data_IF_778132818046
#
_entry.id   IF_778132818046
#
_cell.length_a   1.000
_cell.length_b   1.000
_cell.length_c   1.000
_cell.angle_alpha   90.00
_cell.angle_beta   90.00
_cell.angle_gamma   90.00
#
_symmetry.space_group_name_H-M   'P 1'
#
loop_
_entity.id
_entity.type
_entity.pdbx_description
1 polymer ?
#
# COMPACT_ATOMS: atom_id res chain seq x y z
N UNK A 1 8.64 -8.48 16.07
CA UNK A 1 7.25 -8.24 15.28
C UNK A 1 6.14 -7.55 16.63
N UNK A 2 5.79 -6.44 16.74
CA UNK A 2 5.04 -5.91 17.65
C UNK A 2 4.04 -4.83 17.78
N UNK A 3 2.97 -5.33 18.09
CA UNK A 3 1.81 -3.97 18.23
C UNK A 3 2.23 -2.84 19.17
N UNK A 4 2.14 -1.30 18.79
CA UNK A 4 3.05 -0.28 19.15
C UNK A 4 2.08 0.74 19.19
N UNK A 5 2.17 2.28 19.89
CA UNK A 5 1.76 3.41 20.03
C UNK A 5 3.12 4.26 19.39
N UNK A 6 3.02 4.88 18.54
CA UNK A 6 3.97 6.32 18.11
C UNK A 6 3.93 7.05 19.04
N UNK A 7 4.68 8.09 19.03
CA UNK A 7 4.51 9.05 20.06
C UNK A 7 3.37 10.17 20.16
N UNK A 8 2.28 10.16 19.32
CA UNK A 8 1.10 10.84 19.09
C UNK A 8 0.12 9.92 19.70
N UNK A 9 0.45 8.96 20.21
CA UNK A 9 -0.56 7.80 20.36
C UNK A 9 -1.28 6.64 19.24
N UNK A 10 -0.78 6.73 18.15
CA UNK A 10 -1.28 6.53 16.20
C UNK A 10 -0.70 4.71 16.84
N UNK A 11 -1.51 3.95 16.61
CA UNK A 11 -1.28 2.80 16.98
C UNK A 11 -0.78 1.97 15.38
N UNK A 12 0.38 1.19 15.49
CA UNK A 12 0.79 0.80 14.29
C UNK A 12 1.23 -0.78 14.60
N UNK A 13 1.66 -1.83 13.63
CA UNK A 13 2.27 -2.58 13.49
C UNK A 13 3.81 -2.81 13.32
N UNK A 14 4.85 -3.11 13.68
CA UNK A 14 6.17 -3.13 13.49
C UNK A 14 6.99 -4.58 13.17
N UNK A 15 7.81 -4.33 12.43
CA UNK A 15 8.87 -6.01 12.13
C UNK A 15 10.23 -5.34 11.84
N UNK A 16 11.05 -6.13 11.72
CA UNK A 16 12.26 -6.03 11.45
C UNK A 16 13.47 -4.97 12.68
N UNK A 17 14.47 -4.77 12.65
CA UNK A 17 14.89 -3.88 12.73
C UNK A 17 15.37 -2.63 12.42
N UNK A 18 15.58 -1.46 13.28
CA UNK A 18 15.98 -0.35 13.62
C UNK A 18 17.44 0.22 12.54
N UNK A 19 18.26 -0.96 12.82
CA UNK A 19 19.18 -1.08 11.78
C UNK A 19 19.09 -1.44 10.00
N UNK A 20 17.86 -1.95 9.76
CA UNK A 20 17.72 -1.87 8.91
C UNK A 20 18.38 -0.77 7.46
N UNK A 21 18.45 -0.79 6.55
CA UNK A 21 19.20 0.07 5.30
C UNK A 21 17.37 0.36 4.67
N UNK A 22 16.88 0.21 4.40
CA UNK A 22 15.76 0.83 3.95
C UNK A 22 13.76 0.34 5.25
N UNK A 23 12.94 1.04 4.66
CA UNK A 23 11.67 1.14 5.76
C UNK A 23 11.13 1.02 4.92
N UNK A 24 9.81 -0.11 5.17
CA UNK A 24 8.76 -0.17 4.56
C UNK A 24 7.52 0.62 5.09
N UNK A 25 6.37 0.77 4.47
CA UNK A 25 5.04 0.98 5.43
C UNK A 25 4.21 0.26 4.43
N UNK A 26 3.71 -0.75 5.21
CA UNK A 26 2.42 -1.42 4.56
C UNK A 26 1.16 -0.66 4.83
N UNK A 27 0.50 -0.44 4.00
CA UNK A 27 -1.06 -0.21 3.80
C UNK A 27 -2.16 -1.24 3.95
N UNK A 28 -3.25 -1.38 4.94
CA UNK A 28 -3.84 -2.51 5.07
C UNK A 28 -5.08 -2.22 4.23
N UNK A 29 -5.76 -3.94 3.93
CA UNK A 29 -6.95 -3.58 3.30
C UNK A 29 -8.19 -3.27 3.81
N UNK A 30 -9.36 -3.34 3.77
CA UNK A 30 -10.54 -2.72 4.26
C UNK A 30 -10.75 -3.73 5.31
N UNK A 31 -9.85 -4.18 5.76
CA UNK A 31 -10.23 -5.49 6.69
C UNK A 31 -9.24 -5.08 8.19
N UNK A 32 -8.88 -4.19 7.94
CA UNK A 32 -7.43 -3.78 9.19
C UNK A 32 -5.93 -4.00 9.37
N UNK A 33 -5.76 -3.85 10.36
CA UNK A 33 -4.56 -4.26 9.98
C UNK A 33 -4.01 -5.89 11.11
N UNK A 34 -4.92 -6.78 9.93
CA UNK A 34 -5.32 -8.15 10.56
C UNK A 34 -4.19 -9.31 10.79
N UNK A 35 -3.95 -10.02 10.34
CA UNK A 35 -3.31 -11.05 10.46
C UNK A 35 -2.69 -11.34 9.40
N UNK A 36 -3.12 -11.29 8.36
CA UNK A 36 -2.36 -11.09 7.02
C UNK A 36 -1.79 -9.98 6.32
N UNK A 37 -2.03 -8.76 6.93
CA UNK A 37 -1.59 -7.76 6.66
C UNK A 37 -0.28 -7.51 7.86
N UNK A 38 -0.47 -8.10 8.71
CA UNK A 38 0.40 -8.35 9.95
C UNK A 38 2.14 -9.35 9.40
N UNK A 39 1.70 -10.53 8.55
CA UNK A 39 2.05 -11.13 8.09
C UNK A 39 2.92 -10.85 6.57
N UNK A 40 2.35 -9.83 6.07
CA UNK A 40 3.01 -8.95 4.81
C UNK A 40 4.01 -8.15 4.98
N UNK A 41 3.76 -7.55 6.48
CA UNK A 41 4.95 -6.67 7.18
C UNK A 41 6.12 -7.54 7.90
N UNK A 42 6.20 -8.60 8.17
CA UNK A 42 6.75 -10.04 8.86
C UNK A 42 7.50 -10.07 7.53
N UNK A 43 7.10 -10.80 6.56
CA UNK A 43 7.82 -10.72 5.01
C UNK A 43 8.83 -9.63 4.30
N UNK A 44 8.49 -8.76 4.72
CA UNK A 44 9.26 -7.16 4.19
C UNK A 44 10.55 -7.39 5.81
N UNK A 45 9.78 -7.67 6.37
CA UNK A 45 11.03 -7.76 7.54
C UNK A 45 12.13 -8.88 7.28
N UNK A 46 11.61 -9.93 6.81
CA UNK A 46 12.48 -11.22 6.47
C UNK A 46 13.41 -10.92 5.34
N UNK A 47 12.74 -9.93 4.61
CA UNK A 47 13.50 -9.52 3.30
C UNK A 47 14.56 -8.75 3.59
N UNK A 48 14.82 -8.32 4.76
CA UNK A 48 15.69 -6.84 5.43
C UNK A 48 15.15 -5.43 5.35
N UNK A 49 14.17 -5.41 5.66
CA UNK A 49 13.11 -3.88 5.97
C UNK A 49 12.94 -4.10 7.22
N UNK A 50 12.88 -2.47 8.03
CA UNK A 50 12.00 -2.04 8.90
C UNK A 50 10.57 -2.03 8.67
N UNK A 51 9.75 -2.65 8.89
CA UNK A 51 8.40 -2.77 8.42
C UNK A 51 7.49 -2.03 9.48
N UNK A 52 7.09 -1.12 8.85
CA UNK A 52 5.53 -0.81 9.77
C UNK A 52 3.99 -0.08 8.70
N UNK A 53 3.16 -0.91 9.67
CA UNK A 53 2.16 -1.10 9.49
C UNK A 53 0.74 -0.12 10.04
N UNK A 54 0.36 0.87 9.38
CA UNK A 54 -0.18 1.76 10.11
C UNK A 54 -1.94 1.47 10.40
N UNK A 55 -2.25 1.67 11.30
CA UNK A 55 -3.62 1.51 11.72
C UNK A 55 -5.16 2.43 11.29
N UNK A 56 -5.13 2.30 9.61
CA UNK A 56 -6.19 3.65 9.48
C UNK A 56 -7.60 4.06 9.44
N UNK A 57 -7.87 2.86 10.53
CA UNK A 57 -9.52 2.43 11.03
C UNK A 57 -9.08 3.30 12.52
N UNK A 58 -7.53 3.81 12.79
CA UNK A 58 -7.82 3.68 14.94
C UNK A 58 -8.90 4.85 15.34
N UNK A 59 -9.31 5.70 14.57
CA UNK A 59 -10.37 6.80 14.86
C UNK A 59 -11.39 5.74 15.32
N UNK A 60 -11.94 4.75 14.61
CA UNK A 60 -12.99 3.45 15.00
C UNK A 60 -12.30 2.64 15.96
N UNK A 61 -11.16 2.60 16.37
CA UNK A 61 -11.07 1.69 17.67
C UNK A 61 -10.19 0.87 16.95
N UNK A 62 -9.54 0.65 15.99
CA UNK A 62 -8.60 -0.22 15.08
C UNK A 62 -9.22 -1.54 15.19
N UNK A 63 -11.14 -1.73 14.56
CA UNK A 63 -10.90 -2.72 14.38
C UNK A 63 -10.57 -3.55 13.32
N UNK A 64 -10.27 -5.21 13.60
CA UNK A 64 -10.18 -6.35 12.47
C UNK A 64 -11.68 -6.67 12.09
N UNK A 65 -11.50 -6.79 10.76
CA UNK A 65 -12.87 -7.21 10.45
C UNK A 65 -12.99 -8.81 9.21
N UNK A 66 -14.00 -9.51 9.64
CA UNK A 66 -13.51 -10.60 9.05
C UNK A 66 -13.95 -10.56 7.36
N UNK A 67 -12.85 -11.50 6.94
CA UNK A 67 -13.58 -11.15 5.16
C UNK A 67 -14.24 -11.19 4.43
N UNK A 68 -15.92 -11.98 5.21
CA UNK A 68 -16.86 -12.35 4.79
C UNK A 68 -17.91 -10.87 5.35
N UNK A 69 -17.29 -9.94 6.27
CA UNK A 69 -17.83 -9.18 6.55
C UNK A 69 -17.78 -7.62 6.20
N UNK A 70 -18.31 -7.82 4.38
CA UNK A 70 -18.08 -6.47 3.95
C UNK A 70 -18.63 -5.46 3.89
N UNK A 71 -20.25 -5.57 4.72
CA UNK A 71 -20.82 -4.34 5.28
C UNK A 71 -20.03 -3.84 6.46
N UNK A 72 -19.71 -4.42 6.91
CA UNK A 72 -18.53 -3.38 8.40
C UNK A 72 -17.48 -3.19 7.63
N UNK A 73 -16.86 -3.74 6.78
CA UNK A 73 -15.50 -3.26 6.26
C UNK A 73 -15.85 -2.03 5.59
N UNK A 74 -17.02 -1.78 4.35
CA UNK A 74 -17.36 -0.74 3.99
C UNK A 74 -17.67 0.37 4.75
N UNK A 75 -18.18 0.20 5.99
CA UNK A 75 -18.70 1.07 7.08
C UNK A 75 -17.24 2.06 7.38
N UNK A 76 -16.48 1.20 8.07
CA UNK A 76 -15.06 1.62 8.12
C UNK A 76 -14.51 2.17 6.84
N UNK A 77 -14.31 2.06 6.04
CA UNK A 77 -13.89 2.63 4.44
C UNK A 77 -14.51 4.38 4.71
N UNK A 78 -15.76 4.16 4.61
CA UNK A 78 -16.82 5.51 4.64
C UNK A 78 -16.26 6.37 5.67
N UNK A 79 -15.75 6.22 6.56
CA UNK A 79 -15.25 7.06 7.66
C UNK A 79 -13.82 7.79 7.28
N UNK A 80 -12.97 7.11 6.22
CA UNK A 80 -11.57 7.64 5.74
C UNK A 80 -11.70 9.33 5.53
N UNK A 81 -10.73 9.79 4.89
CA UNK A 81 -11.07 10.92 4.65
C UNK A 81 -9.24 11.65 3.81
N UNK A 82 -9.62 12.15 2.93
CA UNK A 82 -8.13 12.56 2.61
C UNK A 82 -7.23 12.78 3.72
N UNK A 83 -7.85 14.07 4.93
CA UNK A 83 -7.21 14.85 5.41
C UNK A 83 -6.55 13.62 6.72
N UNK A 84 -7.24 13.00 6.88
CA UNK A 84 -7.21 11.51 8.02
C UNK A 84 -6.20 11.58 7.38
N UNK A 85 -6.09 10.56 6.31
CA UNK A 85 -4.78 9.79 5.77
C UNK A 85 -3.62 10.38 5.81
N UNK A 86 -3.46 11.23 5.45
CA UNK A 86 -2.59 12.26 4.84
C UNK A 86 -1.87 12.77 6.61
N UNK A 87 -2.93 12.78 7.45
CA UNK A 87 -1.90 13.04 8.92
C UNK A 87 -1.40 11.68 9.01
N UNK A 88 -2.21 10.45 9.16
CA UNK A 88 -1.75 9.43 9.41
C UNK A 88 -0.25 8.53 8.89
N UNK A 89 -0.49 8.95 7.06
CA UNK A 89 1.29 9.19 6.70
C UNK A 89 2.42 9.95 7.02
N UNK A 90 1.81 11.36 7.33
CA UNK A 90 2.79 12.30 8.05
C UNK A 90 3.42 11.85 9.08
N UNK A 91 2.35 11.14 10.02
CA UNK A 91 2.68 10.98 11.10
C UNK A 91 3.82 9.41 11.41
N UNK A 92 3.11 8.36 9.97
CA UNK A 92 4.47 7.51 10.28
C UNK A 92 6.06 7.50 9.80
N UNK A 93 5.72 8.52 8.49
CA UNK A 93 6.74 9.01 7.97
C UNK A 93 7.98 10.09 8.93
N UNK A 94 7.28 10.63 9.56
CA UNK A 94 7.99 11.50 10.71
C UNK A 94 8.39 10.51 12.02
N UNK A 95 7.63 9.43 12.07
CA UNK A 95 8.41 8.70 13.10
C UNK A 95 9.41 7.59 12.49
N UNK A 96 9.46 7.85 10.92
CA UNK A 96 10.62 6.71 10.69
C UNK A 96 11.83 7.99 10.33
N UNK A 97 11.95 8.82 10.47
CA UNK A 97 12.83 9.80 10.78
C UNK A 97 13.29 10.05 11.74
N UNK A 98 12.85 9.82 12.91
CA UNK A 98 13.07 9.95 14.34
C UNK A 98 14.26 8.45 14.15
N UNK A 99 13.66 7.54 13.12
CA UNK A 99 14.64 5.89 13.20
C UNK A 99 15.61 6.70 12.87
N UNK A 100 16.31 7.71 11.99
CA UNK A 100 17.21 7.64 10.78
C UNK A 100 16.81 7.46 9.28
N UNK A 101 15.37 6.50 8.86
CA UNK A 101 14.96 7.26 7.80
C UNK A 101 15.01 7.84 7.07
N UNK A 102 15.42 8.43 6.01
CA UNK A 102 14.93 9.53 4.88
C UNK A 102 13.78 9.14 4.05
N UNK A 103 13.11 10.00 3.18
CA UNK A 103 12.51 9.52 2.09
C UNK A 103 13.25 9.14 1.40
N UNK A 104 14.06 8.97 0.75
CA UNK A 104 14.73 7.93 -0.06
C UNK A 104 14.47 6.96 0.13
N UNK A 105 14.69 6.33 1.21
CA UNK A 105 15.13 4.93 2.28
C UNK A 105 13.47 4.13 2.65
N UNK A 106 12.03 5.14 2.37
CA UNK A 106 11.03 4.62 2.51
C UNK A 106 10.61 4.03 1.32
N UNK A 107 9.79 2.69 1.40
CA UNK A 107 8.77 2.15 0.41
C UNK A 107 7.53 2.42 0.99
N UNK A 108 7.05 2.49 0.21
CA UNK A 108 5.36 2.16 0.96
C UNK A 108 4.77 1.11 -0.54
N UNK A 109 3.91 0.33 0.32
CA UNK A 109 2.90 -0.95 -0.42
C UNK A 109 1.60 -0.91 0.03
N UNK A 110 0.88 -0.69 -0.68
CA UNK A 110 -0.63 -0.71 -0.21
C UNK A 110 -1.60 -1.99 -1.02
N UNK A 111 -2.63 -2.91 -0.28
CA UNK A 111 -3.41 -3.72 -0.93
C UNK A 111 -5.20 -3.15 -0.79
N UNK A 112 -5.78 -3.26 -2.07
CA UNK A 112 -7.04 -3.00 -1.93
C UNK A 112 -7.24 -1.33 -1.67
N UNK A 113 -8.01 -1.22 -0.80
CA UNK A 113 -8.03 0.46 -0.40
C UNK A 113 -6.98 1.13 -0.05
N UNK A 114 -5.85 0.17 0.71
CA UNK A 114 -4.69 0.86 0.82
C UNK A 114 -3.66 0.23 -0.64
N UNK A 115 -3.83 0.17 -1.31
CA UNK A 115 -3.13 0.29 -2.94
C UNK A 115 -3.59 1.88 -3.32
N UNK A 116 -4.80 2.44 -2.85
CA UNK A 116 -5.49 3.77 -3.13
C UNK A 116 -4.78 4.50 -2.49
N UNK A 117 -4.25 4.75 -1.77
CA UNK A 117 -3.38 5.24 -0.69
C UNK A 117 -1.95 5.40 -0.71
N UNK A 118 -1.20 4.21 -0.73
CA UNK A 118 0.20 4.15 -1.63
C UNK A 118 0.05 4.64 -2.58
N UNK A 119 -0.75 4.72 -3.59
CA UNK A 119 -0.78 5.76 -4.92
C UNK A 119 -0.87 7.52 -4.85
N UNK A 120 -1.43 7.70 -3.62
CA UNK A 120 -1.92 8.99 -3.43
C UNK A 120 -0.44 9.51 -2.57
N UNK A 121 0.10 8.49 -1.58
CA UNK A 121 1.15 8.96 -1.36
C UNK A 121 2.51 9.11 -1.73
N UNK A 122 2.55 8.46 -3.08
CA UNK A 122 3.83 8.63 -4.06
C UNK A 122 3.05 9.71 -4.63
N UNK A 123 2.31 10.33 -4.50
CA UNK A 123 2.16 12.29 -4.79
C UNK A 123 2.72 13.22 -4.11
N UNK A 124 3.10 12.35 -2.81
CA UNK A 124 3.17 13.65 -1.18
C UNK A 124 4.91 14.08 -1.56
N UNK A 125 5.54 13.26 -1.99
CA UNK A 125 7.36 13.26 -1.97
C UNK A 125 7.44 12.80 -0.67
N UNK A 126 6.90 12.10 0.22
CA UNK A 126 7.86 11.69 1.23
C UNK A 126 8.07 10.13 1.38
N UNK A 127 7.89 9.54 0.56
CA UNK A 127 8.73 8.65 0.20
C UNK A 127 9.31 8.23 -1.12
N UNK A 128 9.99 7.17 -1.25
CA UNK A 128 11.06 7.04 -2.02
C UNK A 128 10.37 6.34 -3.43
N UNK A 129 9.62 5.37 -2.95
CA UNK A 129 9.10 4.32 -4.17
C UNK A 129 7.87 3.96 -3.51
N UNK A 130 6.94 3.46 -4.59
CA UNK A 130 5.47 2.73 -3.81
C UNK A 130 5.15 2.24 -4.32
N UNK A 131 4.86 0.95 -4.13
CA UNK A 131 3.73 -0.31 -5.11
C UNK A 131 2.24 -0.13 -4.38
N UNK A 132 1.57 -0.69 -5.34
CA UNK A 132 0.29 -0.77 -5.71
C UNK A 132 -0.36 -1.96 -5.45
N UNK A 133 -1.28 -3.02 -4.51
CA UNK A 133 -1.87 -4.21 -5.34
C UNK A 133 -3.17 -4.22 -5.33
N UNK A 134 -3.72 -3.90 -6.51
CA UNK A 134 -5.18 -3.76 -7.10
C UNK A 134 -5.81 -2.56 -6.32
N UNK A 135 -5.12 -1.53 -6.44
CA UNK A 135 -5.66 -0.13 -5.80
C UNK A 135 -6.83 0.14 -6.67
N UNK A 136 -8.27 0.53 -6.27
CA UNK A 136 -9.16 1.16 -6.92
C UNK A 136 -9.13 3.05 -6.75
N UNK A 137 -10.48 3.28 -7.34
CA UNK A 137 -10.64 4.62 -7.79
C UNK A 137 -9.87 5.06 -8.38
N UNK A 138 -9.63 4.54 -9.58
CA UNK A 138 -9.35 4.98 -10.83
C UNK A 138 -9.47 6.22 -11.86
N UNK A 139 -10.81 6.30 -11.96
CA UNK A 139 -11.77 6.86 -12.99
C UNK A 139 -12.63 7.76 -11.89
N UNK A 140 -12.99 7.84 -10.53
CA UNK A 140 -13.57 7.92 -9.87
C UNK A 140 -13.18 8.66 -8.58
N UNK A 141 -12.20 8.18 -7.94
CA UNK A 141 -11.38 8.98 -6.88
C UNK A 141 -11.47 7.77 -5.72
N UNK A 142 -11.30 7.79 -4.61
CA UNK A 142 -11.95 7.43 -2.93
C UNK A 142 -11.56 7.88 -2.26
N UNK A 143 -11.95 8.45 -1.05
CA UNK A 143 -11.25 9.18 0.68
C UNK A 143 -11.35 9.92 0.31
N UNK A 144 -12.30 11.00 -0.49
CA UNK A 144 -12.27 11.87 -1.10
C UNK A 144 -10.20 12.77 -1.86
N UNK A 145 -9.88 11.31 -2.22
CA UNK A 145 -8.59 11.97 -3.34
C UNK A 145 -9.20 12.17 -4.55
N UNK A 146 -8.56 12.44 -5.19
CA UNK A 146 -9.13 12.51 -7.44
C UNK A 146 -8.73 11.08 -7.51
N UNK A 147 -9.36 11.34 -8.71
CA UNK A 147 -9.00 10.01 -9.69
C UNK A 147 -7.28 9.60 -9.76
N UNK A 148 -6.94 8.41 -9.48
CA UNK A 148 -6.09 8.27 -9.65
C UNK A 148 -5.07 8.46 -11.35
N UNK A 149 -6.23 8.76 -12.63
CA UNK A 149 -5.85 9.41 -13.65
C UNK A 149 -5.12 10.56 -13.64
N UNK A 150 -5.87 11.21 -12.44
CA UNK A 150 -5.69 13.21 -12.39
C UNK A 150 -4.47 12.99 -11.39
N UNK A 151 -4.15 12.11 -10.39
CA UNK A 151 -3.15 11.89 -9.93
C UNK A 151 -1.85 11.45 -10.60
N UNK A 152 -2.13 10.82 -11.77
CA UNK A 152 -0.90 9.82 -11.95
C UNK A 152 0.55 11.12 -12.82
N UNK A 153 0.04 12.08 -13.43
CA UNK A 153 0.78 13.34 -13.44
C UNK A 153 1.67 13.36 -12.30
N UNK A 154 0.84 13.85 -11.46
CA UNK A 154 1.58 14.23 -9.97
C UNK A 154 2.52 13.64 -9.49
N UNK A 155 3.29 12.42 -9.84
CA UNK A 155 3.47 11.08 -8.86
C UNK A 155 4.87 11.50 -8.79
N UNK A 156 5.57 11.68 -7.80
CA UNK A 156 6.98 12.03 -6.95
C UNK A 156 7.89 11.21 -7.20
N UNK A 157 7.66 9.80 -6.72
CA UNK A 157 8.79 8.74 -6.57
C UNK A 157 8.44 7.54 -7.51
N UNK A 158 9.41 6.80 -8.01
CA UNK A 158 9.05 6.01 -8.68
C UNK A 158 7.60 4.93 -8.25
N UNK A 159 6.81 4.21 -9.10
CA UNK A 159 5.58 4.03 -8.75
C UNK A 159 5.55 2.10 -9.88
N UNK A 160 4.73 1.24 -9.03
CA UNK A 160 4.71 0.03 -9.33
C UNK A 160 3.20 -0.58 -9.24
N UNK A 161 2.22 -0.78 -10.28
CA UNK A 161 1.15 -1.06 -10.26
C UNK A 161 1.24 -2.52 -9.98
N UNK A 162 -0.29 -3.55 -9.25
CA UNK A 162 0.19 -4.57 -9.63
C UNK A 162 -1.45 -5.54 -9.78
N UNK A 163 -1.84 -5.47 -10.71
CA UNK A 163 -3.38 -5.84 -11.39
C UNK A 163 -3.87 -7.12 -11.70
N UNK A 164 -4.61 -7.64 -11.13
CA UNK A 164 -5.17 -8.34 -11.56
C UNK A 164 -6.56 -8.55 -12.86
N UNK A 165 -6.11 -9.39 -13.79
CA UNK A 165 -7.04 -9.24 -15.19
C UNK A 165 -8.65 -9.65 -14.88
N UNK A 166 -8.76 -10.44 -13.84
CA UNK A 166 -9.99 -10.99 -13.52
C UNK A 166 -10.76 -10.14 -12.27
N UNK A 167 -9.98 -9.20 -11.84
CA UNK A 167 -10.46 -8.30 -11.05
C UNK A 167 -12.09 -7.50 -11.56
N UNK A 168 -13.07 -7.91 -10.96
CA UNK A 168 -14.70 -6.91 -11.77
C UNK A 168 -14.71 -5.94 -11.14
N UNK A 169 -13.97 -5.24 -9.90
CA UNK A 169 -13.70 -3.70 -9.48
C UNK A 169 -13.19 -2.99 -10.05
N UNK A 170 -12.16 -3.67 -10.50
CA UNK A 170 -10.86 -2.50 -11.72
C UNK A 170 -10.45 -3.55 -12.52
N UNK A 171 -11.60 -2.94 -13.88
CA UNK A 171 -11.25 -3.72 -15.46
C UNK A 171 -10.43 -3.36 -15.78
N UNK A 172 -10.07 -4.19 -17.17
CA UNK A 172 -8.46 -4.04 -17.27
C UNK A 172 -8.41 -2.72 -18.15
N UNK A 173 -9.33 -2.77 -19.12
CA UNK A 173 -9.32 -1.18 -19.89
C UNK A 173 -9.22 0.14 -18.62
N UNK A 174 -9.83 0.02 -17.51
CA UNK A 174 -9.56 0.83 -16.55
C UNK A 174 -7.62 1.04 -16.08
N UNK A 175 -7.00 0.08 -15.98
CA UNK A 175 -5.52 -0.61 -15.96
C UNK A 175 -4.91 0.31 -16.69
N UNK A 176 -5.45 0.22 -18.30
CA UNK A 176 -5.04 0.44 -19.28
C UNK A 176 -4.73 2.19 -19.66
N UNK A 177 -6.16 2.57 -18.91
CA UNK A 177 -6.27 3.97 -18.96
C UNK A 177 -5.31 4.57 -18.13
N UNK A 178 -5.10 4.34 -16.62
CA UNK A 178 -4.19 4.48 -15.85
C UNK A 178 -2.58 4.44 -16.36
N UNK A 179 -2.23 3.56 -17.03
CA UNK A 179 -1.13 3.52 -17.95
C UNK A 179 -0.64 3.97 -19.10
N UNK A 180 -1.69 4.85 -19.19
CA UNK A 180 -1.71 6.00 -20.47
C UNK A 180 -1.42 7.39 -19.76
N UNK A 181 -2.09 7.15 -18.87
CA UNK A 181 -1.86 8.32 -17.83
C UNK A 181 -0.42 8.73 -17.28
N UNK A 182 -0.14 7.33 -16.90
CA UNK A 182 1.50 7.33 -16.15
C UNK A 182 2.37 7.72 -17.11
N UNK A 183 1.94 7.39 -18.68
CA UNK A 183 3.22 7.92 -19.31
C UNK A 183 3.58 9.46 -19.53
N UNK A 184 2.72 10.40 -18.62
CA UNK A 184 3.15 11.82 -18.57
C UNK A 184 3.89 12.05 -16.77
N UNK A 185 3.52 11.04 -16.50
CA UNK A 185 4.83 11.14 -15.61
C UNK A 185 6.17 11.32 -15.80
N UNK A 186 6.99 12.12 -14.33
CA UNK A 186 8.61 12.60 -14.45
C UNK A 186 9.39 10.95 -13.71
N UNK A 187 8.72 10.30 -13.53
CA UNK A 187 9.36 9.07 -12.75
C UNK A 187 8.95 7.85 -13.58
N UNK A 188 9.82 6.99 -12.70
CA UNK A 188 9.63 5.87 -13.45
C UNK A 188 8.18 4.81 -12.92
N UNK A 189 7.60 4.65 -14.03
CA UNK A 189 6.25 3.69 -13.54
C UNK A 189 6.09 2.38 -14.15
N UNK A 190 5.90 1.62 -13.51
CA UNK A 190 5.45 0.27 -14.34
C UNK A 190 3.82 -0.35 -13.71
N UNK A 191 3.28 -0.80 -14.81
CA UNK A 191 2.37 -1.83 -14.20
C UNK A 191 2.30 -3.56 -14.52
N UNK A 192 2.36 -4.51 -13.80
CA UNK A 192 2.07 -5.91 -14.20
C UNK A 192 1.03 -6.25 -13.96
N UNK A 193 0.50 -6.64 -14.55
CA UNK A 193 -1.36 -7.72 -15.08
C UNK A 193 -0.64 -9.09 -14.61
N UNK A 194 -1.67 -9.75 -13.71
CA UNK A 194 -1.81 -11.00 -13.64
C UNK A 194 -3.19 -11.73 -14.52
N UNK A 195 -3.24 -12.43 -15.33
CA UNK A 195 -4.30 -13.00 -16.31
C UNK A 195 -5.33 -13.62 -15.58
N UNK A 196 -4.85 -14.12 -14.23
CA UNK A 196 -5.46 -15.24 -13.60
C UNK A 196 -6.12 -14.72 -12.15
N UNK A 197 -5.27 -13.37 -11.73
CA UNK A 197 -5.61 -12.90 -10.80
C UNK A 197 -7.39 -12.06 -10.21
N UNK A 198 -7.78 -12.56 -9.54
CA UNK A 198 -8.66 -11.71 -9.00
C UNK A 198 -8.49 -10.49 -7.81
N UNK A 199 -9.49 -9.59 -7.45
CA UNK A 199 -9.16 -8.78 -6.62
C UNK A 199 -9.12 -9.40 -5.21
N UNK A 200 -7.67 -8.95 -4.88
CA UNK A 200 -7.01 -9.65 -3.94
C UNK A 200 -6.51 -11.02 -3.88
N UNK A 201 -5.88 -11.05 -4.90
CA UNK A 201 -5.07 -12.43 -5.18
C UNK A 201 -3.79 -12.21 -4.43
N UNK A 202 -3.67 -11.34 -3.55
CA UNK A 202 -2.32 -11.67 -2.45
C UNK A 202 -2.79 -11.96 -1.26
N UNK A 203 -3.68 -12.11 -1.09
CA UNK A 203 -4.40 -12.46 0.70
C UNK A 203 -4.39 -13.66 0.07
N UNK A 204 -3.61 -14.70 1.03
CA UNK A 204 -4.22 -16.35 1.30
C UNK A 204 -4.67 -16.59 2.23
N UNK A 205 -5.45 -16.15 3.00
CA UNK A 205 -6.79 -15.92 3.62
C UNK A 205 -8.00 -16.17 3.04
N UNK A 206 -7.98 -15.53 1.91
CA UNK A 206 -9.01 -15.55 1.19
C UNK A 206 -8.80 -16.57 0.30
N UNK A 207 -9.10 -17.64 0.27
CA UNK A 207 -8.61 -18.98 -0.90
C UNK A 207 -9.51 -18.82 -2.06
N UNK A 208 -10.43 -17.54 -1.81
CA UNK A 208 -11.85 -18.28 -3.28
C UNK A 208 -10.94 -17.02 -4.05
N UNK A 209 -10.42 -16.19 -3.92
CA UNK A 209 -9.17 -15.43 -4.88
C UNK A 209 -7.68 -15.51 -4.50
N UNK A 210 -7.62 -15.77 -3.73
CA UNK A 210 -5.70 -16.08 -3.67
C UNK A 210 -5.25 -16.99 -5.10
N UNK A 211 -4.24 -16.42 -5.53
CA UNK A 211 -3.42 -17.16 -6.38
C UNK A 211 -2.06 -16.87 -6.06
N UNK A 212 -1.59 -18.25 -5.74
CA UNK A 212 -0.19 -18.55 -4.70
C UNK A 212 0.75 -17.91 -5.98
N UNK A 213 0.62 -18.31 -7.18
CA UNK A 213 1.53 -17.96 -8.37
C UNK A 213 2.04 -16.72 -8.78
N UNK A 214 0.40 -15.73 -9.00
CA UNK A 214 0.34 -14.36 -9.07
C UNK A 214 1.14 -13.61 -7.48
N UNK A 215 0.63 -13.92 -6.70
CA UNK A 215 1.10 -13.58 -4.89
C UNK A 215 2.64 -13.39 -4.65
N UNK A 216 3.05 -14.83 -5.05
CA UNK A 216 4.59 -15.10 -5.01
C UNK A 216 5.67 -14.13 -5.58
N UNK A 217 5.09 -14.16 -6.86
CA UNK A 217 5.64 -13.53 -8.18
C UNK A 217 5.58 -11.32 -7.85
N UNK A 218 4.30 -11.47 -7.35
CA UNK A 218 4.35 -9.87 -6.98
C UNK A 218 4.60 -9.42 -6.19
N UNK A 219 4.86 -9.96 -5.19
CA UNK A 219 5.21 -9.72 -3.48
C UNK A 219 7.33 -9.47 -4.12
N UNK A 220 7.99 -10.59 -4.77
CA UNK A 220 9.14 -10.40 -5.57
C UNK A 220 9.47 -9.52 -6.37
N UNK A 221 8.36 -9.24 -7.33
CA UNK A 221 8.40 -8.41 -8.25
C UNK A 221 8.32 -7.00 -7.35
N UNK A 222 8.01 -7.01 -5.82
CA UNK A 222 7.99 -5.35 -5.27
C UNK A 222 9.31 -5.12 -4.46
N UNK A 223 10.00 -6.44 -4.26
CA UNK A 223 11.07 -6.74 -3.32
C UNK A 223 12.16 -5.36 -4.61
N UNK A 224 12.46 -6.56 -5.60
CA UNK A 224 13.09 -6.45 -6.57
C UNK A 224 13.14 -4.59 -7.01
N UNK A 225 12.03 -4.13 -7.17
CA UNK A 225 11.18 -3.08 -7.87
C UNK A 225 12.26 -1.62 -6.23
N UNK A 226 11.34 -2.13 -5.18
CA UNK A 226 12.11 -1.50 -4.09
C UNK A 226 13.74 -1.33 -4.06
N UNK A 227 14.04 -2.98 -4.09
CA UNK A 227 15.93 -2.90 -4.35
C UNK A 227 16.42 -2.18 -5.23
N UNK A 228 15.73 -1.88 -6.63
CA UNK A 228 16.43 -0.64 -7.95
C UNK A 228 16.22 0.78 -7.33
N UNK A 229 14.90 0.73 -6.53
CA UNK A 229 14.47 2.37 -6.53
C UNK A 229 14.40 2.94 -5.53
N UNK A 230 15.13 2.29 -4.12
CA UNK A 230 15.13 3.09 -2.39
C UNK A 230 16.62 3.46 -2.78
N UNK A 231 17.27 4.14 -1.81
CA UNK A 231 18.67 4.51 -2.21
C UNK A 231 19.13 3.75 -1.60
N UNK A 232 20.63 3.24 -2.70
CA UNK A 232 21.64 2.73 -1.75
C UNK A 232 22.47 3.86 -0.59
N UNK A 233 22.63 3.75 0.41
CA UNK A 233 23.42 4.10 1.38
C UNK A 233 24.78 3.83 1.06
#
# INVERSE_FOLDING_TARGET
MTEQKLPNGFPVYVAGTTDAHHAVIVIQEAFGVNAHIRSVADRFAEAGYFAIAPELFHRDGSPEVDYDDGPTAMKYMANLTMEGITNDLNATTEFLATLGFVAADVGIVGYCMGGTVSFYAATLGTVGAAATFYGGGIETGRFGFPPLLELAPELKCPWLGLYGDLDQGIPVEQVEQLRAELAKAKVRTEIVRYAEGQHGFHCEARRAVYNEAAAVDAHQCTLDFFDVELSVK
#
